data_IF_420446391165
#
_entry.id   IF_420446391165
#
_cell.length_a   1.000
_cell.length_b   1.000
_cell.length_c   1.000
_cell.angle_alpha   90.00
_cell.angle_beta   90.00
_cell.angle_gamma   90.00
#
_symmetry.space_group_name_H-M   'P 1'
#
loop_
_entity.id
_entity.type
_entity.pdbx_description
1 polymer ?
#
# COMPACT_ATOMS: atom_id res chain seq x y z
N UNK A 1 24.03 0.83 5.21
CA UNK A 1 23.35 0.60 3.59
C UNK A 1 21.61 0.08 3.42
N UNK A 2 20.79 0.68 3.59
CA UNK A 2 19.46 -0.36 3.97
C UNK A 2 18.68 -0.99 2.64
N UNK A 3 19.46 -2.28 2.16
CA UNK A 3 18.99 -2.40 1.11
C UNK A 3 17.75 -2.76 0.99
N UNK A 4 16.59 -2.84 2.09
CA UNK A 4 15.60 -2.50 2.38
C UNK A 4 14.20 -1.10 1.52
N UNK A 5 14.93 -0.30 2.18
CA UNK A 5 14.57 0.93 1.62
C UNK A 5 14.37 1.06 0.20
N UNK A 6 15.24 0.54 -0.61
CA UNK A 6 15.18 -0.11 -2.07
C UNK A 6 14.33 -0.67 -2.33
N UNK A 7 14.35 -2.47 -2.01
CA UNK A 7 13.20 -3.02 -1.90
C UNK A 7 11.82 -2.53 -1.66
N UNK A 8 11.42 -1.52 -0.46
CA UNK A 8 10.02 -1.32 0.21
C UNK A 8 9.45 -0.66 -1.48
N UNK A 9 10.57 0.33 -1.65
CA UNK A 9 10.04 1.15 -2.97
C UNK A 9 9.41 0.60 -4.04
N UNK A 10 10.09 -0.55 -4.45
CA UNK A 10 10.26 -1.59 -5.63
C UNK A 10 9.02 -2.27 -5.07
N UNK A 11 8.28 -2.57 -3.66
CA UNK A 11 7.41 -3.57 -3.55
C UNK A 11 6.48 -2.55 -3.49
N UNK A 12 6.53 -1.50 -3.42
CA UNK A 12 4.84 -0.40 -3.20
C UNK A 12 4.79 -0.33 -4.99
N UNK A 13 6.06 0.20 -5.73
CA UNK A 13 5.52 0.42 -7.08
C UNK A 13 4.90 -0.75 -7.94
N UNK A 14 5.40 -2.36 -7.41
CA UNK A 14 4.70 -3.35 -7.57
C UNK A 14 3.19 -3.44 -7.20
N UNK A 15 2.71 -3.23 -6.05
CA UNK A 15 1.51 -2.93 -5.29
C UNK A 15 0.53 -2.18 -6.13
N UNK A 16 1.20 -1.11 -6.42
CA UNK A 16 0.59 0.01 -6.92
C UNK A 16 -0.11 -0.28 -8.56
N UNK A 17 0.56 -1.13 -9.10
CA UNK A 17 0.20 -1.55 -10.27
C UNK A 17 -1.07 -2.80 -10.00
N UNK A 18 -1.03 -3.51 -9.32
CA UNK A 18 -2.23 -3.88 -8.46
C UNK A 18 -2.99 -3.42 -8.19
N UNK A 19 -2.67 -2.59 -7.56
CA UNK A 19 -3.84 -1.77 -6.92
C UNK A 19 -4.69 -1.19 -8.22
N UNK A 20 -3.52 -0.41 -9.22
CA UNK A 20 -4.02 0.30 -10.07
C UNK A 20 -5.13 -0.92 -11.55
N UNK A 21 -4.65 -2.08 -11.39
CA UNK A 21 -5.17 -3.21 -12.20
C UNK A 21 -6.71 -3.22 -11.82
N UNK A 22 -6.04 -3.24 -10.52
CA UNK A 22 -8.20 -4.06 -9.36
C UNK A 22 -8.80 -2.93 -9.37
N UNK A 23 -8.14 -1.78 -9.08
CA UNK A 23 -9.18 -0.37 -9.21
C UNK A 23 -9.95 -0.44 -10.31
N UNK A 24 -9.29 -0.19 -11.76
CA UNK A 24 -9.78 -0.42 -13.53
C UNK A 24 -10.92 -1.67 -13.18
N UNK A 25 -10.37 -3.02 -12.65
CA UNK A 25 -11.48 -3.87 -13.05
C UNK A 25 -12.77 -4.03 -11.98
N UNK A 26 -12.53 -3.18 -10.46
CA UNK A 26 -13.67 -3.30 -9.73
C UNK A 26 -14.36 -2.01 -10.74
N UNK A 27 -14.11 -0.84 -11.19
CA UNK A 27 -14.94 0.11 -11.61
C UNK A 27 -15.43 -0.53 -13.14
N UNK A 28 -15.19 -1.39 -13.71
CA UNK A 28 -15.33 -2.12 -15.01
C UNK A 28 -16.54 -3.41 -14.68
N UNK A 29 -16.21 -4.20 -13.70
CA UNK A 29 -17.58 -5.27 -13.20
C UNK A 29 -18.85 -4.43 -12.37
N UNK A 30 -18.35 -3.25 -11.39
CA UNK A 30 -19.49 -2.21 -11.01
C UNK A 30 -19.97 -1.52 -11.82
N UNK A 31 -19.51 -0.64 -12.93
CA UNK A 31 -20.34 -0.31 -13.88
C UNK A 31 -21.05 -0.69 -14.94
N UNK A 32 -20.22 -1.84 -15.40
CA UNK A 32 -20.54 -2.83 -16.60
C UNK A 32 -21.67 -4.20 -16.13
N UNK A 33 -21.07 -4.73 -15.09
CA UNK A 33 -21.90 -6.19 -15.19
C UNK A 33 -22.86 -5.78 -13.62
N UNK A 34 -22.48 -5.50 -12.78
CA UNK A 34 -23.46 -5.11 -12.06
C UNK A 34 -24.25 -3.68 -12.06
N UNK A 35 -24.04 -3.31 -13.12
CA UNK A 35 -24.70 -1.69 -13.15
C UNK A 35 -25.06 -0.39 -12.30
N UNK A 36 -24.12 -0.51 -11.42
CA UNK A 36 -23.91 0.41 -10.54
C UNK A 36 -24.05 1.68 -11.37
N UNK A 37 -24.65 2.91 -11.03
CA UNK A 37 -24.49 4.11 -11.10
C UNK A 37 -23.31 5.16 -11.06
N UNK A 38 -21.92 4.67 -11.00
CA UNK A 38 -21.08 5.13 -10.40
C UNK A 38 -20.39 6.84 -11.08
N UNK A 39 -20.11 7.65 -10.48
CA UNK A 39 -19.59 8.60 -11.41
C UNK A 39 -18.09 8.29 -11.86
N UNK A 40 -18.17 7.84 -13.13
CA UNK A 40 -16.84 6.70 -13.61
C UNK A 40 -16.09 7.88 -13.86
N UNK A 41 -15.91 9.01 -14.49
CA UNK A 41 -14.80 9.81 -14.64
C UNK A 41 -14.04 10.61 -13.43
N UNK A 42 -14.01 10.58 -12.31
CA UNK A 42 -13.60 10.89 -10.95
C UNK A 42 -13.12 9.64 -10.75
N UNK A 43 -13.68 8.55 -10.57
CA UNK A 43 -12.82 7.27 -10.38
C UNK A 43 -11.74 6.69 -11.35
N UNK A 44 -11.95 6.70 -13.16
CA UNK A 44 -10.99 6.87 -13.92
C UNK A 44 -9.73 7.92 -13.73
N UNK A 45 -10.09 9.08 -13.67
CA UNK A 45 -8.99 9.83 -12.77
C UNK A 45 -8.11 9.18 -12.08
N UNK A 46 -8.57 8.79 -11.11
CA UNK A 46 -8.09 8.02 -9.80
C UNK A 46 -6.76 7.33 -9.95
N UNK A 47 -7.53 6.16 -11.21
CA UNK A 47 -6.55 4.82 -11.43
C UNK A 47 -5.47 5.65 -12.71
N UNK A 48 -5.73 6.96 -13.34
CA UNK A 48 -4.92 7.42 -13.99
C UNK A 48 -3.63 8.00 -12.96
N UNK A 49 -4.44 9.18 -12.62
CA UNK A 49 -3.65 9.75 -11.74
C UNK A 49 -2.56 8.46 -10.92
N UNK A 50 -3.13 7.44 -10.08
CA UNK A 50 -2.09 6.45 -9.46
C UNK A 50 -1.25 5.85 -10.71
N UNK A 51 -1.50 5.62 -11.72
CA UNK A 51 -0.93 4.99 -12.95
C UNK A 51 0.55 5.85 -12.95
N UNK A 52 0.19 7.37 -13.22
CA UNK A 52 1.28 7.85 -13.89
C UNK A 52 2.02 8.16 -13.16
N UNK A 53 1.69 8.33 -11.64
CA UNK A 53 2.52 8.66 -10.42
C UNK A 53 3.18 7.62 -10.08
N UNK A 54 3.08 6.32 -10.60
CA UNK A 54 3.90 4.84 -10.82
C UNK A 54 4.91 4.93 -11.71
N UNK A 55 3.97 5.73 -12.54
CA UNK A 55 5.43 5.53 -13.99
C UNK A 55 6.47 6.49 -13.12
N UNK A 56 5.82 7.86 -13.27
CA UNK A 56 7.13 8.51 -12.13
C UNK A 56 7.98 8.29 -11.65
N UNK A 57 7.97 7.27 -10.50
CA UNK A 57 7.85 7.07 -9.46
C UNK A 57 8.79 6.19 -9.77
N UNK A 58 8.67 4.80 -10.49
CA UNK A 58 9.62 3.83 -11.40
C UNK A 58 11.09 4.45 -11.76
N UNK A 59 10.72 5.50 -12.50
CA UNK A 59 11.61 6.58 -13.46
C UNK A 59 12.52 7.15 -12.42
N UNK A 60 12.15 7.39 -11.64
CA UNK A 60 12.77 8.33 -10.69
C UNK A 60 13.80 7.69 -9.35
N UNK A 61 13.06 6.21 -9.12
CA UNK A 61 13.96 5.10 -8.28
C UNK A 61 14.84 4.63 -8.79
N UNK A 62 14.82 4.20 -10.84
CA UNK A 62 15.85 3.97 -11.52
C UNK A 62 17.24 4.75 -11.35
N UNK A 63 16.87 6.10 -10.58
CA UNK A 63 17.89 7.18 -11.33
C UNK A 63 18.64 7.76 -9.94
N UNK A 64 17.93 7.11 -8.75
CA UNK A 64 18.91 7.85 -7.38
C UNK A 64 18.95 6.93 -6.10
N UNK A 65 20.19 7.39 -5.65
CA UNK A 65 20.42 6.26 -4.79
C UNK A 65 19.73 6.27 -3.20
N UNK A 66 20.14 6.07 -1.86
CA UNK A 66 19.38 5.97 -1.02
C UNK A 66 18.56 6.82 -0.20
N UNK A 67 17.11 6.64 -0.25
CA UNK A 67 15.57 7.18 0.17
C UNK A 67 15.55 7.61 1.50
N UNK A 68 15.27 9.00 1.57
CA UNK A 68 14.82 9.26 3.02
C UNK A 68 13.36 8.91 3.12
N UNK A 69 13.02 8.26 4.38
CA UNK A 69 11.78 8.04 5.43
C UNK A 69 10.76 9.40 4.25
N UNK A 70 11.07 10.44 4.49
CA UNK A 70 10.27 11.69 4.20
C UNK A 70 9.88 11.25 2.35
N UNK A 71 10.80 10.88 1.96
CA UNK A 71 9.91 10.41 0.45
C UNK A 71 9.38 9.08 0.48
N UNK A 72 9.18 7.91 1.41
CA UNK A 72 8.45 7.22 1.38
C UNK A 72 7.05 7.40 1.88
N UNK A 73 7.49 8.54 2.67
CA UNK A 73 5.88 8.93 3.58
C UNK A 73 4.90 9.39 2.16
N UNK A 74 5.81 10.01 1.34
CA UNK A 74 5.24 10.75 0.50
C UNK A 74 4.70 10.27 -0.68
N UNK A 75 5.36 8.89 -0.82
CA UNK A 75 4.67 7.45 -1.86
C UNK A 75 3.51 7.56 -1.52
N UNK A 76 3.32 7.24 -0.23
CA UNK A 76 2.20 6.96 1.08
C UNK A 76 1.35 7.46 0.69
N UNK A 77 1.64 8.82 0.76
CA UNK A 77 0.44 9.88 0.88
C UNK A 77 -0.42 10.14 -0.34
N UNK A 78 0.14 9.46 -1.28
CA UNK A 78 -0.47 9.36 -2.50
C UNK A 78 -1.09 8.52 -2.55
N UNK A 79 -0.85 7.60 -2.26
CA UNK A 79 -1.84 6.13 -2.26
C UNK A 79 -2.91 6.47 -1.07
N UNK A 80 -3.10 7.18 0.23
CA UNK A 80 -3.97 7.50 0.83
C UNK A 80 -4.84 8.51 0.04
N UNK A 81 -4.40 9.73 -0.61
CA UNK A 81 -4.84 10.18 -1.17
C UNK A 81 -5.73 10.07 -2.13
N UNK A 82 -5.30 8.86 -3.05
CA UNK A 82 -5.67 8.48 -3.87
C UNK A 82 -6.78 7.57 -3.54
N UNK A 83 -6.88 6.77 -2.51
CA UNK A 83 -8.05 5.88 -1.90
C UNK A 83 -9.24 6.22 -1.49
N UNK A 84 -8.68 7.45 -0.64
CA UNK A 84 -9.59 9.01 -0.12
C UNK A 84 -10.50 9.07 -1.28
N UNK A 85 -10.17 9.55 -2.38
CA UNK A 85 -10.78 9.97 -3.77
C UNK A 85 -11.61 8.88 -4.22
N UNK A 86 -11.13 7.51 -4.48
CA UNK A 86 -11.73 6.20 -4.73
C UNK A 86 -12.70 6.17 -3.82
N UNK A 87 -12.75 5.84 -2.83
CA UNK A 87 -13.86 5.42 -1.87
C UNK A 87 -14.98 6.76 -1.10
N UNK A 88 -14.51 8.51 -2.10
CA UNK A 88 -15.34 8.92 -1.67
C UNK A 88 -16.48 9.17 -2.78
N UNK A 89 -15.75 8.47 -3.77
CA UNK A 89 -16.57 8.65 -5.31
C UNK A 89 -17.14 7.41 -5.39
N UNK A 90 -17.27 6.36 -4.16
CA UNK A 90 -17.99 5.18 -4.65
C UNK A 90 -18.67 4.49 -3.46
N UNK A 91 -18.91 5.42 -2.55
CA UNK A 91 -19.48 4.75 -1.46
C UNK A 91 -19.31 5.60 0.21
N UNK A 92 -18.10 6.18 0.00
CA UNK A 92 -17.71 6.34 1.08
C UNK A 92 -17.52 5.62 2.20
N UNK A 93 -18.29 5.66 3.16
CA UNK A 93 -17.94 4.94 4.75
C UNK A 93 -18.97 3.47 4.79
N UNK A 94 -20.09 3.48 3.42
CA UNK A 94 -20.70 1.93 3.01
C UNK A 94 -19.83 1.40 1.99
N UNK A 95 -18.50 2.22 1.39
CA UNK A 95 -17.55 1.19 0.49
C UNK A 95 -16.40 0.40 1.34
N UNK A 96 -17.08 -1.17 0.83
CA UNK A 96 -16.54 -2.27 0.71
C UNK A 96 -14.43 -2.41 1.58
N UNK A 97 -14.12 -1.46 0.17
CA UNK A 97 -12.69 -1.12 0.52
C UNK A 97 -12.03 -0.21 0.77
N UNK A 98 -12.58 0.78 1.98
CA UNK A 98 -12.62 1.30 2.96
C UNK A 98 -11.70 0.83 3.97
N UNK A 99 -11.44 -0.19 4.36
CA UNK A 99 -10.93 -1.06 5.49
C UNK A 99 -9.32 -1.28 4.69
N UNK A 100 -8.80 -0.82 3.20
CA UNK A 100 -7.53 -0.52 2.42
C UNK A 100 -6.75 0.28 3.25
N UNK A 101 -7.08 1.08 3.95
CA UNK A 101 -6.61 2.21 4.54
C UNK A 101 -5.94 1.46 5.70
N UNK A 102 -6.16 0.80 6.51
CA UNK A 102 -5.43 -0.03 6.88
C UNK A 102 -4.36 -1.19 6.61
N UNK A 103 -4.49 -1.58 5.41
CA UNK A 103 -3.29 -2.26 4.79
C UNK A 103 -2.72 -1.06 4.84
N UNK A 104 -2.79 0.24 4.50
CA UNK A 104 -1.60 1.08 3.96
C UNK A 104 -0.75 1.57 5.18
N UNK A 105 -1.59 1.66 6.40
CA UNK A 105 -1.39 1.58 7.61
C UNK A 105 -0.30 0.25 7.97
N UNK A 106 -0.63 -1.08 7.86
CA UNK A 106 0.08 -1.92 8.35
C UNK A 106 1.72 -2.04 7.48
N UNK A 107 0.99 -1.54 6.20
CA UNK A 107 2.32 -1.55 4.94
C UNK A 107 3.32 -0.50 5.76
N UNK A 108 3.17 0.51 5.95
CA UNK A 108 3.68 1.79 6.22
C UNK A 108 4.69 1.27 7.97
N UNK A 109 3.95 1.03 8.72
CA UNK A 109 4.11 0.43 10.03
C UNK A 109 5.18 -1.03 10.26
N UNK A 110 5.18 -1.59 9.30
CA UNK A 110 6.33 -2.46 9.21
C UNK A 110 7.53 -1.93 8.72
N UNK A 111 7.50 -0.63 7.65
CA UNK A 111 8.59 -0.40 6.71
C UNK A 111 9.17 1.01 7.13
N UNK A 112 8.29 1.75 7.90
CA UNK A 112 9.03 3.10 7.99
C UNK A 112 8.96 3.32 10.02
N UNK A 113 10.39 3.78 10.10
CA UNK A 113 10.32 4.79 11.53
C UNK A 113 9.42 4.94 12.11
N UNK A 114 8.63 4.37 13.56
CA UNK A 114 7.78 4.93 14.08
C UNK A 114 6.88 6.21 14.14
N UNK A 115 7.92 7.29 14.46
CA UNK A 115 7.15 8.96 13.94
C UNK A 115 6.58 8.76 12.65
N UNK A 116 7.11 8.03 11.31
CA UNK A 116 6.43 8.36 10.21
C UNK A 116 5.44 7.42 9.93
N UNK A 117 5.41 6.44 10.34
CA UNK A 117 4.10 5.34 10.42
C UNK A 117 3.13 5.97 11.78
N UNK A 118 3.30 6.80 12.05
CA UNK A 118 2.01 7.46 13.14
C UNK A 118 1.66 8.23 11.78
N UNK A 119 2.64 9.19 11.26
CA UNK A 119 1.92 10.09 10.36
C UNK A 119 1.12 9.60 9.40
N UNK A 120 1.42 8.51 8.55
CA UNK A 120 0.72 7.69 7.62
C UNK A 120 -0.51 6.88 8.02
N UNK A 121 -0.51 6.56 9.63
CA UNK A 121 -1.88 6.31 10.09
C UNK A 121 -2.62 7.53 10.30
N UNK A 122 -2.56 8.55 10.86
CA UNK A 122 -3.19 9.58 10.83
C UNK A 122 -3.67 10.43 10.08
N UNK A 123 -2.45 10.50 8.49
CA UNK A 123 -3.40 10.56 7.13
C UNK A 123 -4.45 9.27 6.62
N UNK A 124 -3.99 8.42 7.17
CA UNK A 124 -5.35 6.96 6.78
C UNK A 124 -6.73 7.43 7.25
N UNK A 125 -6.27 8.01 8.66
CA UNK A 125 -7.61 8.12 9.42
C UNK A 125 -8.24 9.74 8.85
N UNK A 126 -7.81 10.31 8.85
CA UNK A 126 -8.46 11.94 8.24
C UNK A 126 -8.91 11.62 6.58
N UNK A 127 -7.90 10.86 5.77
CA UNK A 127 -9.15 10.11 4.47
C UNK A 127 -9.97 9.13 4.72
N UNK A 128 -9.99 8.19 5.59
CA UNK A 128 -11.08 7.94 6.27
C UNK A 128 -12.65 8.53 6.57
N UNK A 129 -11.99 9.42 7.33
CA UNK A 129 -13.01 10.28 8.05
C UNK A 129 -14.00 11.40 7.47
N UNK A 130 -12.63 11.88 5.91
CA UNK A 130 -13.01 12.75 5.03
C UNK A 130 -14.03 11.98 3.98
N UNK A 131 -13.75 10.52 3.52
CA UNK A 131 -14.45 9.82 2.67
C UNK A 131 -16.22 9.48 3.40
N UNK A 132 -15.84 9.57 4.83
CA UNK A 132 -17.28 8.79 5.28
C UNK A 132 -18.15 10.06 6.23
N UNK A 133 -17.61 11.60 5.86
CA UNK A 133 -18.52 12.29 5.99
C UNK A 133 -18.65 13.05 4.45
N UNK A 134 -17.87 13.33 3.42
CA UNK A 134 -18.15 13.73 2.30
C UNK A 134 -18.14 13.17 1.44
N UNK A 135 -18.38 11.46 1.47
CA UNK A 135 -18.42 10.61 0.34
C UNK A 135 -19.93 10.08 0.16
N UNK A 136 -20.04 10.19 -1.31
CA UNK A 136 -21.35 10.32 -1.74
C UNK A 136 -21.96 8.19 -1.68
N UNK A 137 -23.15 8.68 -1.44
CA UNK A 137 -23.86 7.37 -0.91
C UNK A 137 -23.92 6.06 -2.13
N UNK A 138 -23.69 5.02 -1.92
CA UNK A 138 -23.67 4.06 -2.75
C UNK A 138 -24.80 4.09 -3.84
N UNK A 139 -24.72 4.27 -5.34
CA UNK A 139 -25.99 4.05 -5.74
C UNK A 139 -26.35 2.96 -5.58
N UNK A 140 -28.00 2.68 -6.24
CA UNK A 140 -28.92 1.02 -5.59
C UNK A 140 -28.67 0.90 -7.50
N UNK A 141 -28.20 -0.49 -7.49
CA UNK A 141 -28.02 -1.04 -8.54
C UNK A 141 -29.23 -2.49 -8.56
N UNK A 142 -29.02 -2.80 -9.33
CA UNK A 142 -30.25 -4.37 -9.90
C UNK A 142 -29.58 -5.20 -8.58
N UNK A 143 -28.86 -5.91 -7.82
CA UNK A 143 -28.52 -6.47 -6.63
C UNK A 143 -28.63 -5.37 -5.29
N UNK A 144 -29.04 -6.79 -4.00
CA UNK A 144 -29.17 -6.08 -3.46
C UNK A 144 -28.15 -5.72 -2.46
N UNK A 145 -28.23 -4.40 -2.01
CA UNK A 145 -26.92 -3.47 -1.45
C UNK A 145 -26.33 -4.16 -0.56
N UNK A 146 -27.29 -5.09 0.39
CA UNK A 146 -26.39 -5.93 1.72
C UNK A 146 -25.48 -6.92 1.35
N UNK A 147 -25.72 -7.87 -0.07
CA UNK A 147 -25.21 -8.61 -0.25
C UNK A 147 -23.95 -8.37 -1.25
N UNK A 148 -24.54 -7.41 -2.22
CA UNK A 148 -22.80 -6.10 -2.57
C UNK A 148 -22.04 -5.60 -1.43
N UNK A 149 -22.30 -5.45 -0.86
CA UNK A 149 -21.37 -4.98 0.60
C UNK A 149 -20.61 -6.01 1.30
N UNK A 150 -21.72 -7.34 1.35
CA UNK A 150 -20.89 -9.05 1.70
C UNK A 150 -19.89 -9.33 1.00
N UNK A 151 -20.06 -9.60 -0.38
CA UNK A 151 -19.40 -9.89 -1.33
C UNK A 151 -18.17 -8.63 -1.37
N UNK A 152 -18.51 -7.16 -1.44
CA UNK A 152 -17.14 -6.07 -1.37
C UNK A 152 -16.38 -6.89 -0.59
N UNK A 153 -16.79 -7.06 0.94
CA UNK A 153 -16.31 -6.75 2.32
C UNK A 153 -15.27 -8.44 1.99
N UNK A 154 -15.74 -9.35 1.78
CA UNK A 154 -15.11 -10.55 1.54
C UNK A 154 -13.76 -10.60 -0.08
N UNK A 155 -14.34 -9.94 -0.74
CA UNK A 155 -13.15 -9.66 -1.75
C UNK A 155 -11.86 -8.44 -1.44
N UNK A 156 -12.47 -7.61 -0.70
CA UNK A 156 -11.10 -7.05 -0.23
C UNK A 156 -10.70 -7.57 0.97
N UNK A 157 -11.21 -7.99 2.23
CA UNK A 157 -10.53 -9.17 3.04
C UNK A 157 -9.49 -10.10 2.42
N UNK A 158 -10.22 -10.69 1.55
CA UNK A 158 -9.15 -11.59 0.68
C UNK A 158 -7.72 -10.38 0.12
N UNK A 159 -7.62 -10.04 -0.65
CA UNK A 159 -6.96 -8.92 -1.14
C UNK A 159 -6.09 -8.42 -0.28
N UNK A 160 -6.68 -8.00 0.74
CA UNK A 160 -5.90 -7.32 1.91
C UNK A 160 -5.00 -8.53 2.44
N UNK A 161 -6.35 -9.59 2.46
CA UNK A 161 -4.59 -11.08 3.53
C UNK A 161 -3.77 -10.74 2.34
N UNK A 162 -3.83 -11.35 1.04
CA UNK A 162 -2.93 -11.39 0.48
C UNK A 162 -1.53 -10.38 -0.08
N UNK A 163 -2.14 -9.63 -0.25
CA UNK A 163 -1.29 -7.93 0.16
C UNK A 163 -0.27 -8.09 1.40
N UNK A 164 -1.21 -8.32 2.71
CA UNK A 164 -0.02 -8.11 3.77
C UNK A 164 0.61 -9.25 4.41
N UNK A 165 -0.24 -10.40 3.73
CA UNK A 165 1.17 -11.82 3.83
C UNK A 165 2.44 -11.77 3.07
N UNK A 166 2.04 -11.31 1.34
CA UNK A 166 2.97 -10.96 0.53
C UNK A 166 4.19 -10.02 1.22
N UNK A 167 4.23 -8.75 1.45
CA UNK A 167 4.55 -7.90 1.83
C UNK A 167 5.45 -8.13 3.18
N UNK A 168 4.59 -8.59 4.59
CA UNK A 168 5.29 -9.25 5.64
C UNK A 168 5.76 -10.43 5.50
N UNK A 169 6.11 -11.12 4.46
CA UNK A 169 7.41 -12.45 4.38
C UNK A 169 8.30 -11.62 3.36
N UNK A 170 7.84 -11.22 2.90
CA UNK A 170 9.05 -10.18 1.55
C UNK A 170 10.18 -9.09 2.54
N UNK A 171 9.61 -8.73 3.99
CA UNK A 171 10.23 -7.96 5.13
C UNK A 171 10.92 -8.85 5.56
N UNK A 172 10.35 -9.89 6.12
CA UNK A 172 10.67 -11.03 7.10
C UNK A 172 12.27 -11.59 6.67
N UNK A 173 11.69 -11.89 5.66
CA UNK A 173 13.14 -12.79 4.75
C UNK A 173 13.77 -11.71 4.84
N UNK A 174 13.89 -10.57 4.11
CA UNK A 174 14.89 -9.46 4.40
C UNK A 174 15.92 -9.24 5.67
N UNK A 175 14.98 -9.46 6.64
CA UNK A 175 15.34 -9.14 7.87
C UNK A 175 16.63 -10.21 8.30
N UNK A 176 15.91 -11.90 7.93
CA UNK A 176 16.64 -12.57 8.09
C UNK A 176 18.04 -12.50 7.26
N UNK A 177 18.16 -12.34 6.25
CA UNK A 177 19.05 -12.40 5.67
C UNK A 177 20.59 -11.53 6.35
N UNK A 178 19.87 -10.32 6.54
CA UNK A 178 20.97 -9.11 7.38
C UNK A 178 21.16 -9.39 8.47
N UNK A 179 20.56 -9.84 9.43
CA UNK A 179 20.52 -10.85 10.84
C UNK A 179 22.10 -12.02 10.47
N UNK A 180 21.98 -12.91 9.41
CA UNK A 180 23.05 -13.57 8.54
C UNK A 180 24.30 -13.47 8.62
N UNK A 181 24.13 -11.63 7.59
CA UNK A 181 25.44 -11.21 7.19
C UNK A 181 26.17 -10.23 8.35
N UNK A 182 25.48 -10.08 9.37
CA UNK A 182 25.59 -9.63 10.70
C UNK A 182 26.92 -10.35 11.62
N UNK A 183 26.04 -11.70 11.58
CA UNK A 183 26.75 -12.84 12.19
C UNK A 183 27.82 -13.37 11.49
N UNK A 184 27.24 -13.85 10.45
CA UNK A 184 28.99 -13.84 9.48
C UNK A 184 30.26 -13.14 9.82
N UNK A 185 29.57 -11.85 9.60
CA UNK A 185 30.93 -10.73 10.00
C UNK A 185 31.09 -10.88 11.72
N UNK A 186 30.51 -11.02 12.35
CA UNK A 186 31.13 -10.85 13.96
C UNK A 186 31.59 -12.57 14.22
N UNK A 187 31.49 -13.61 13.55
CA UNK A 187 32.81 -14.82 13.55
C UNK A 187 34.18 -13.91 12.82
N UNK A 188 34.09 -13.19 11.57
CA UNK A 188 35.44 -13.42 11.19
C UNK A 188 36.07 -12.52 12.33
N UNK A 189 35.01 -11.54 12.55
CA UNK A 189 36.10 -10.30 13.58
C UNK A 189 36.37 -11.04 14.77
N UNK A 190 35.80 -12.07 15.28
CA UNK A 190 36.31 -13.05 16.28
C UNK A 190 37.32 -13.85 16.01
N UNK A 191 37.65 -14.31 15.10
CA UNK A 191 38.24 -15.23 14.35
C UNK A 191 39.76 -14.48 14.10
N UNK A 192 39.59 -13.48 13.56
CA UNK A 192 40.92 -12.54 13.08
C UNK A 192 41.50 -11.32 14.63
N UNK A 193 40.79 -11.59 15.78
CA UNK A 193 41.13 -10.84 16.76
C UNK A 193 42.00 -12.32 17.60
N UNK A 194 41.39 -13.52 17.43
CA UNK A 194 41.92 -14.58 17.79
C UNK A 194 43.28 -15.00 17.68
N UNK A 195 43.37 -14.77 16.31
CA UNK A 195 45.09 -14.41 15.70
C UNK A 195 45.79 -13.79 16.54
N UNK A 196 45.49 -12.29 16.13
CA UNK A 196 46.49 -11.77 16.53
C UNK A 196 46.97 -11.98 18.27
N UNK A 197 45.65 -12.18 19.19
CA UNK A 197 46.13 -12.70 20.55
C UNK A 197 47.33 -14.11 20.80
N UNK A 198 47.54 -14.39 19.87
CA UNK A 198 48.70 -15.98 19.63
C UNK A 198 49.16 -16.14 19.45
N UNK A 199 49.73 -14.62 18.63
CA UNK A 199 51.48 -14.22 18.20
C UNK A 199 52.23 -13.28 19.07
#
# INVERSE_FOLDING_TARGET
MNSSDASFLRTLCSLRWLATAGQAATILVATGLMGLDLPQQPLWAGVAALAVFNLYAQLRVAHRGAVSPATEFGHILVDVTVLTWMVGWSGGIANPFGSLFLVLIALAALALPLGWAMAVAASCVAGYVISAAFGLPLPYGSFDPLSLHMWGMAANFLLSTVVVLAFATRLALSMREREREISTLRERFARNEGIVALA
#
